data_IF_222937456074
#
_entry.id   IF_222937456074
#
_cell.length_a   1.000
_cell.length_b   1.000
_cell.length_c   1.000
_cell.angle_alpha   90.00
_cell.angle_beta   90.00
_cell.angle_gamma   90.00
#
_symmetry.space_group_name_H-M   'P 1'
#
loop_
_entity.id
_entity.type
_entity.pdbx_description
1 polymer ?
#
# COMPACT_ATOMS: atom_id res chain seq x y z
N UNK A 1 -5.98 0.20 27.36
CA UNK A 1 -4.67 -0.26 26.34
C UNK A 1 -4.59 0.59 25.24
N UNK A 2 -3.73 0.34 24.40
CA UNK A 2 -3.77 1.41 23.32
C UNK A 2 -4.74 0.69 22.05
N UNK A 3 -4.99 -0.78 22.24
CA UNK A 3 -6.04 -1.80 21.13
C UNK A 3 -7.10 -1.05 21.52
N UNK A 4 -7.63 -0.68 22.78
CA UNK A 4 -9.13 -0.31 23.38
C UNK A 4 -9.38 1.16 22.78
N UNK A 5 -8.05 2.09 22.88
CA UNK A 5 -8.13 2.99 22.58
C UNK A 5 -8.16 3.64 20.88
N UNK A 6 -7.52 2.33 19.84
CA UNK A 6 -7.97 2.58 18.56
C UNK A 6 -8.94 1.83 18.30
N UNK A 7 -9.57 1.14 18.56
CA UNK A 7 -10.75 0.17 18.72
C UNK A 7 -11.22 0.63 17.13
N UNK A 8 -11.82 1.61 17.04
CA UNK A 8 -12.30 2.24 16.11
C UNK A 8 -11.65 2.71 14.94
N UNK A 9 -10.19 2.35 14.58
CA UNK A 9 -9.58 2.48 13.71
C UNK A 9 -8.77 1.13 13.24
N UNK A 10 -8.59 0.11 14.35
CA UNK A 10 -8.02 -1.18 14.14
C UNK A 10 -8.81 -1.96 14.73
N UNK A 11 -9.84 -2.60 14.36
CA UNK A 11 -10.58 -3.83 14.63
C UNK A 11 -9.85 -5.21 14.57
N UNK A 12 -9.04 -5.68 16.33
CA UNK A 12 -8.37 -6.24 16.40
C UNK A 12 -9.31 -7.23 17.59
N UNK A 13 -10.08 -8.57 16.73
CA UNK A 13 -10.26 -9.59 17.78
C UNK A 13 -9.92 -10.08 18.64
N UNK A 14 -10.86 -10.53 20.09
CA UNK A 14 -10.13 -11.49 20.95
C UNK A 14 -8.76 -12.29 20.51
N UNK A 15 -9.72 -13.24 19.78
CA UNK A 15 -8.80 -14.27 19.66
C UNK A 15 -7.36 -14.18 18.48
N UNK A 16 -7.73 -13.00 17.93
CA UNK A 16 -6.20 -12.92 16.96
C UNK A 16 -5.38 -11.95 17.63
N UNK A 17 -5.60 -11.60 18.78
CA UNK A 17 -4.89 -10.21 19.60
C UNK A 17 -3.75 -11.57 20.80
N UNK A 18 -4.77 -12.48 21.51
CA UNK A 18 -4.25 -13.66 21.94
C UNK A 18 -3.08 -14.50 21.57
N UNK A 19 -3.11 -15.18 20.08
CA UNK A 19 -2.36 -15.26 18.80
C UNK A 19 -0.90 -14.26 19.21
N UNK A 20 -1.21 -13.19 19.09
CA UNK A 20 -0.24 -12.04 18.46
C UNK A 20 0.17 -11.07 19.04
N UNK A 21 -0.38 -10.55 20.28
CA UNK A 21 -0.38 -9.77 21.22
C UNK A 21 0.64 -8.75 21.33
N UNK A 22 2.00 -9.52 21.85
CA UNK A 22 3.53 -8.80 21.26
C UNK A 22 3.80 -8.01 20.13
N UNK A 23 3.33 -8.18 18.99
CA UNK A 23 3.13 -7.42 17.83
C UNK A 23 2.09 -6.24 17.48
N UNK A 24 0.82 -6.47 17.71
CA UNK A 24 -0.01 -5.55 18.29
C UNK A 24 0.03 -4.65 18.85
N UNK A 25 1.00 -4.99 20.52
CA UNK A 25 0.77 -4.11 21.48
C UNK A 25 1.98 -3.27 20.38
N UNK A 26 3.12 -3.69 20.18
CA UNK A 26 4.58 -3.07 19.39
C UNK A 26 4.19 -1.97 18.40
N UNK A 27 3.02 -2.76 17.37
CA UNK A 27 2.51 -1.41 16.30
C UNK A 27 1.54 -0.38 16.64
N UNK A 28 0.82 -1.03 17.57
CA UNK A 28 -0.29 0.13 18.50
C UNK A 28 0.74 1.20 19.21
N UNK A 29 1.89 0.90 19.64
CA UNK A 29 3.00 2.06 20.29
C UNK A 29 3.55 2.50 19.38
N UNK A 30 4.24 2.37 18.37
CA UNK A 30 4.72 2.97 17.34
C UNK A 30 3.25 4.05 16.54
N UNK A 31 2.72 3.61 16.19
CA UNK A 31 0.88 4.69 15.95
C UNK A 31 1.02 5.19 16.69
N UNK A 32 1.07 5.12 17.90
CA UNK A 32 0.72 6.03 18.99
C UNK A 32 1.61 7.34 19.42
N UNK A 33 2.86 6.80 19.06
CA UNK A 33 3.64 8.25 18.86
C UNK A 33 3.84 9.01 17.79
N UNK A 34 3.78 8.40 16.89
CA UNK A 34 3.65 8.73 15.59
C UNK A 34 2.36 9.66 15.25
N UNK A 35 0.98 9.50 15.73
CA UNK A 35 -0.08 10.20 16.29
C UNK A 35 0.09 11.00 17.05
N UNK A 36 0.82 11.51 18.59
CA UNK A 36 0.66 12.60 19.25
C UNK A 36 1.86 13.66 19.03
N UNK A 37 2.62 13.29 17.95
CA UNK A 37 3.96 14.08 17.65
C UNK A 37 5.21 13.42 18.46
N UNK A 38 6.06 13.21 18.01
CA UNK A 38 7.81 12.84 18.40
C UNK A 38 7.68 13.33 19.99
N UNK A 39 7.40 12.35 20.67
CA UNK A 39 7.97 12.28 22.09
C UNK A 39 9.45 11.57 21.86
N UNK A 40 9.58 10.95 21.17
CA UNK A 40 11.09 9.85 20.93
C UNK A 40 10.95 10.70 19.10
N UNK A 41 12.53 11.76 19.30
CA UNK A 41 12.82 12.62 17.94
C UNK A 41 12.72 11.21 16.96
N UNK A 42 12.79 12.26 15.85
CA UNK A 42 12.62 11.66 14.23
C UNK A 42 13.14 10.23 13.82
N UNK A 43 14.51 10.52 14.48
CA UNK A 43 15.72 9.26 13.80
C UNK A 43 14.59 8.03 14.60
N UNK A 44 14.61 7.86 15.89
CA UNK A 44 13.85 6.70 16.86
C UNK A 44 12.65 6.00 15.89
N UNK A 45 11.56 6.58 15.93
CA UNK A 45 10.58 6.26 14.91
C UNK A 45 10.71 5.66 13.89
N UNK A 46 11.65 6.10 12.59
CA UNK A 46 11.99 5.68 11.66
C UNK A 46 13.33 4.43 12.05
N UNK A 47 13.80 4.18 12.68
CA UNK A 47 14.56 2.95 13.09
C UNK A 47 13.54 1.92 14.21
N UNK A 48 12.28 2.36 14.91
CA UNK A 48 11.94 1.43 15.03
C UNK A 48 10.80 0.50 13.96
N UNK A 49 10.32 1.78 13.33
CA UNK A 49 9.43 0.95 12.37
C UNK A 49 9.93 -0.36 11.10
N UNK A 50 11.87 0.43 11.19
CA UNK A 50 13.07 -0.41 10.18
C UNK A 50 13.01 -1.70 11.00
N UNK A 51 12.82 -1.68 12.33
CA UNK A 51 13.61 -3.07 13.26
C UNK A 51 12.43 -4.31 13.62
N UNK A 52 11.03 -3.18 13.86
CA UNK A 52 9.56 -3.73 13.38
C UNK A 52 9.29 -4.92 12.52
N UNK A 53 9.77 -4.56 11.18
CA UNK A 53 9.18 -4.49 9.71
C UNK A 53 8.59 -6.08 9.94
N UNK A 54 7.79 -6.71 9.56
CA UNK A 54 7.22 -7.74 9.48
C UNK A 54 7.44 -8.93 8.85
N UNK A 55 7.74 -8.60 7.67
CA UNK A 55 8.53 -9.29 6.51
C UNK A 55 10.04 -9.72 6.72
N UNK A 56 10.82 -9.03 7.76
CA UNK A 56 12.05 -9.44 8.14
C UNK A 56 12.00 -10.87 8.55
N UNK A 57 11.25 -11.35 9.00
CA UNK A 57 10.90 -12.90 9.53
C UNK A 57 9.63 -13.66 8.60
N UNK A 58 9.59 -13.69 7.19
CA UNK A 58 8.40 -13.70 6.26
C UNK A 58 8.64 -14.84 6.02
N UNK A 59 7.56 -15.76 5.98
CA UNK A 59 7.52 -17.13 5.10
C UNK A 59 6.55 -18.19 6.85
N UNK A 60 5.70 -19.11 6.11
CA UNK A 60 5.51 -19.89 6.84
C UNK A 60 5.60 -21.51 5.74
N UNK A 61 5.33 -22.61 6.63
CA UNK A 61 5.88 -23.83 6.31
C UNK A 61 5.29 -24.60 6.62
N UNK A 62 4.16 -25.88 6.91
CA UNK A 62 3.37 -26.95 7.24
C UNK A 62 2.98 -27.66 6.32
N UNK A 63 3.64 -29.21 6.51
CA UNK A 63 3.77 -30.29 5.34
C UNK A 63 4.23 -29.58 3.85
N UNK A 64 3.18 -29.82 3.18
CA UNK A 64 2.62 -29.23 1.81
C UNK A 64 2.23 -27.70 1.70
N UNK A 65 2.30 -26.88 2.36
CA UNK A 65 1.88 -25.79 2.55
C UNK A 65 2.98 -24.63 2.64
N UNK A 66 2.95 -23.82 2.00
CA UNK A 66 4.50 -22.98 1.90
C UNK A 66 3.53 -21.91 1.37
N UNK A 67 3.97 -20.52 2.02
CA UNK A 67 4.28 -19.24 1.75
C UNK A 67 4.46 -18.50 2.35
N UNK A 68 5.75 -18.02 1.14
CA UNK A 68 6.77 -17.80 1.73
C UNK A 68 6.49 -16.16 2.27
N UNK A 69 6.02 -15.43 0.95
CA UNK A 69 6.04 -14.31 1.68
C UNK A 69 4.88 -13.60 2.41
N UNK A 70 4.29 -14.65 3.39
CA UNK A 70 3.47 -13.90 4.09
C UNK A 70 4.22 -13.37 5.67
N UNK A 71 3.84 -12.71 6.16
CA UNK A 71 4.37 -11.38 7.37
C UNK A 71 4.65 -12.79 8.50
N UNK A 72 5.83 -12.59 9.04
CA UNK A 72 5.99 -13.42 10.03
C UNK A 72 4.92 -13.31 11.51
N UNK A 73 4.78 -11.90 11.36
CA UNK A 73 4.05 -11.45 12.14
C UNK A 73 2.39 -12.16 12.09
N UNK A 74 1.78 -12.72 10.84
CA UNK A 74 0.51 -12.62 10.34
C UNK A 74 0.29 -14.73 10.37
N UNK A 75 1.45 -14.95 10.52
CA UNK A 75 1.55 -16.53 10.44
C UNK A 75 0.41 -17.38 11.21
N UNK A 76 0.31 -17.02 12.57
CA UNK A 76 -0.62 -17.52 13.85
C UNK A 76 -2.25 -17.29 13.31
N UNK A 77 -2.01 -16.04 12.40
CA UNK A 77 -3.61 -15.84 12.21
C UNK A 77 -3.98 -16.04 10.69
N UNK A 78 -3.47 -15.77 9.89
CA UNK A 78 -3.41 -16.13 8.30
C UNK A 78 -3.42 -17.31 7.79
N UNK A 79 -1.94 -17.95 8.28
CA UNK A 79 -1.80 -19.71 7.73
C UNK A 79 -2.89 -20.74 8.34
N UNK A 80 -3.29 -20.61 9.11
CA UNK A 80 -5.15 -21.58 9.30
C UNK A 80 -5.56 -21.04 8.66
N UNK A 81 -5.95 -19.66 8.07
CA UNK A 81 -7.64 -19.43 7.40
C UNK A 81 -6.73 -19.50 5.52
N UNK A 82 -5.58 -19.69 5.20
CA UNK A 82 -5.20 -19.71 4.04
C UNK A 82 -5.10 -21.32 3.65
N UNK A 83 -4.69 -22.34 4.80
CA UNK A 83 -4.85 -23.68 4.77
C UNK A 83 -6.69 -24.38 4.45
N UNK A 84 -6.86 -23.51 5.48
CA UNK A 84 -8.73 -24.04 5.79
C UNK A 84 -9.54 -23.27 4.12
N UNK A 85 -9.01 -22.27 3.27
CA UNK A 85 -9.37 -21.91 2.40
C UNK A 85 -9.37 -23.05 0.98
N UNK A 86 -7.66 -23.57 0.93
CA UNK A 86 -7.43 -24.60 0.33
C UNK A 86 -8.63 -25.74 0.20
N UNK A 87 -8.26 -26.47 1.63
CA UNK A 87 -9.05 -27.64 1.70
C UNK A 87 -10.88 -27.66 1.64
N UNK A 88 -11.08 -26.74 1.77
CA UNK A 88 -12.69 -26.44 1.36
C UNK A 88 -12.40 -25.40 0.11
N UNK A 89 -11.79 -25.35 -1.06
CA UNK A 89 -12.33 -25.52 -2.03
C UNK A 89 -12.52 -25.97 -3.07
N UNK A 90 -13.57 -26.21 -3.83
CA UNK A 90 -14.04 -26.56 -5.03
C UNK A 90 -13.33 -27.57 -6.27
N UNK A 91 -12.07 -26.43 -5.90
CA UNK A 91 -10.74 -26.56 -7.06
C UNK A 91 -9.90 -27.67 -6.83
N UNK A 92 -9.64 -28.59 -7.48
CA UNK A 92 -8.57 -30.10 -6.87
C UNK A 92 -7.30 -28.97 -7.02
N UNK A 93 -6.56 -28.01 -7.84
CA UNK A 93 -5.36 -27.16 -7.89
C UNK A 93 -5.91 -25.79 -6.78
N UNK A 94 -6.37 -26.01 -6.08
CA UNK A 94 -6.59 -24.37 -5.42
C UNK A 94 -5.33 -24.25 -4.52
N UNK A 95 -4.71 -25.20 -4.01
CA UNK A 95 -3.38 -25.59 -3.13
C UNK A 95 -2.07 -24.56 -4.40
N UNK A 96 -2.14 -25.22 -5.22
CA UNK A 96 -0.98 -24.33 -6.17
C UNK A 96 -1.27 -22.92 -6.27
N UNK A 97 -2.56 -22.77 -6.90
CA UNK A 97 -3.35 -21.19 -7.19
C UNK A 97 -2.98 -20.10 -6.34
N UNK A 98 -3.18 -20.91 -4.92
CA UNK A 98 -3.38 -19.92 -3.28
C UNK A 98 -2.03 -19.53 -3.07
N UNK A 99 -1.14 -20.99 -2.59
CA UNK A 99 0.25 -20.77 -2.59
C UNK A 99 1.13 -19.66 -3.39
N UNK A 100 0.94 -19.97 -4.56
CA UNK A 100 1.67 -19.01 -5.75
C UNK A 100 1.28 -17.38 -5.56
N UNK A 101 0.31 -17.03 -5.04
CA UNK A 101 0.08 -15.46 -3.98
C UNK A 101 1.10 -14.92 -3.18
N UNK A 102 1.64 -16.21 -2.77
CA UNK A 102 2.50 -15.97 -1.40
C UNK A 102 4.35 -16.36 -2.17
N UNK A 103 4.36 -16.77 -2.97
CA UNK A 103 5.51 -17.27 -3.48
C UNK A 103 6.34 -15.36 -4.15
N UNK A 104 6.64 -14.75 -3.55
CA UNK A 104 6.92 -13.61 -3.53
C UNK A 104 6.99 -12.84 -4.70
N UNK A 105 5.54 -12.44 -4.96
CA UNK A 105 4.93 -12.27 -6.12
C UNK A 105 4.89 -10.03 -6.42
N UNK A 106 4.74 -9.95 -5.46
CA UNK A 106 3.86 -8.22 -5.58
C UNK A 106 3.94 -7.34 -4.29
N UNK A 107 4.59 -6.30 -4.14
CA UNK A 107 4.81 -5.32 -3.43
C UNK A 107 3.01 -4.72 -2.70
N UNK A 108 3.22 -5.13 -1.31
CA UNK A 108 2.48 -4.69 0.00
C UNK A 108 2.68 -2.77 -0.50
N UNK A 109 4.03 -2.91 -0.74
CA UNK A 109 4.67 -1.10 -0.56
C UNK A 109 6.13 -1.04 -1.03
N UNK A 110 6.41 -0.10 -2.07
CA UNK A 110 6.98 0.38 -2.73
C UNK A 110 7.80 1.54 -2.62
N UNK A 111 8.94 1.69 -3.47
CA UNK A 111 9.70 3.00 -3.48
C UNK A 111 10.06 4.02 -2.26
N UNK A 112 9.06 5.55 -2.52
CA UNK A 112 10.32 6.52 -1.40
C UNK A 112 9.27 6.51 -0.27
N UNK A 113 9.58 5.88 0.75
CA UNK A 113 8.67 5.96 1.76
C UNK A 113 9.67 7.72 2.86
N UNK A 114 10.57 8.26 2.64
CA UNK A 114 11.20 9.45 3.23
C UNK A 114 10.27 10.69 2.90
N UNK A 115 10.45 10.77 1.54
CA UNK A 115 9.83 12.23 1.30
C UNK A 115 9.32 12.15 -0.25
N UNK A 116 8.13 11.62 -0.29
CA UNK A 116 7.75 11.43 -1.75
C UNK A 116 6.71 12.07 -2.40
N UNK A 117 7.06 12.57 -3.39
CA UNK A 117 6.15 13.98 -4.05
C UNK A 117 4.38 13.32 -3.94
N UNK A 118 4.40 12.02 -4.20
CA UNK A 118 2.89 11.30 -4.94
C UNK A 118 3.21 9.81 -3.97
N UNK A 119 2.06 9.50 -3.10
CA UNK A 119 1.78 8.09 -2.61
C UNK A 119 0.51 7.65 -3.22
N UNK A 120 0.76 6.48 -4.15
CA UNK A 120 -0.37 5.85 -4.59
C UNK A 120 -1.14 4.64 -3.45
N UNK A 121 -2.28 5.01 -2.90
CA UNK A 121 -2.74 4.20 -1.85
C UNK A 121 -3.82 2.98 -2.81
N UNK A 122 -2.90 1.97 -3.06
CA UNK A 122 -3.76 0.94 -3.42
C UNK A 122 -5.11 -0.12 -3.23
N UNK A 123 -5.28 -0.91 -3.14
CA UNK A 123 -6.55 -1.69 -2.48
C UNK A 123 -5.38 -3.20 -2.42
N UNK A 124 -5.06 -3.69 -3.44
CA UNK A 124 -4.32 -4.87 -3.47
C UNK A 124 -2.94 -5.19 -4.21
N UNK A 125 -2.08 -6.16 -4.46
CA UNK A 125 -1.15 -6.21 -5.24
C UNK A 125 -1.92 -6.97 -6.37
N UNK A 126 -1.63 -6.69 -7.58
CA UNK A 126 -2.79 -7.30 -8.22
C UNK A 126 -2.66 -8.37 -9.68
N UNK A 127 -3.03 -9.74 -8.70
CA UNK A 127 -1.87 -10.76 -9.42
C UNK A 127 -3.56 -11.25 -10.29
N UNK A 128 -3.23 -11.39 -11.80
CA UNK A 128 -4.28 -11.86 -12.90
C UNK A 128 -3.98 -13.72 -13.32
N UNK A 129 -2.57 -13.55 -13.27
CA UNK A 129 -2.04 -14.73 -13.77
C UNK A 129 -0.77 -14.75 -12.99
N UNK A 130 -0.45 -16.18 -13.20
CA UNK A 130 0.84 -16.53 -12.48
C UNK A 130 2.55 -16.01 -13.22
N UNK A 131 3.22 -15.31 -12.56
CA UNK A 131 4.59 -15.26 -13.21
C UNK A 131 6.01 -16.00 -12.45
N UNK A 132 7.24 -15.06 -12.91
CA UNK A 132 8.01 -15.83 -11.86
C UNK A 132 8.40 -14.68 -11.18
N UNK A 133 8.90 -15.28 -9.81
CA UNK A 133 9.58 -14.33 -8.26
C UNK A 133 9.77 -13.43 -9.61
N UNK A 134 9.81 -11.87 -8.69
CA UNK A 134 10.22 -10.89 -8.50
C UNK A 134 11.63 -10.74 -7.35
N UNK A 135 11.58 -11.81 -6.46
CA UNK A 135 12.55 -11.80 -5.30
C UNK A 135 12.61 -10.23 -4.32
N UNK A 136 11.28 -10.14 -3.74
CA UNK A 136 10.84 -9.15 -2.93
C UNK A 136 11.15 -9.40 -1.53
N UNK A 137 11.52 -10.57 -0.97
CA UNK A 137 11.97 -10.98 0.03
C UNK A 137 13.55 -10.21 0.13
N UNK A 138 14.09 -10.40 -0.97
CA UNK A 138 15.60 -10.10 -0.66
C UNK A 138 15.74 -8.22 -1.12
N UNK A 139 14.47 -7.47 -1.52
CA UNK A 139 14.91 -6.47 -1.87
C UNK A 139 14.05 -5.48 -0.97
N UNK A 140 12.60 -5.13 -1.13
CA UNK A 140 11.61 -4.15 -0.81
C UNK A 140 11.10 -4.14 0.74
N UNK A 141 11.38 -5.31 1.02
CA UNK A 141 10.76 -5.97 2.21
C UNK A 141 11.47 -5.68 3.62
N UNK A 142 12.89 -5.39 3.16
CA UNK A 142 14.47 -5.58 4.32
C UNK A 142 14.60 -3.99 4.69
N UNK A 143 14.78 -3.11 3.67
CA UNK A 143 14.40 -1.42 3.77
C UNK A 143 13.30 -0.72 2.88
N UNK A 144 12.52 -0.41 4.26
CA UNK A 144 11.59 0.54 4.15
C UNK A 144 12.01 1.74 3.56
N UNK A 145 12.66 2.16 3.98
CA UNK A 145 13.30 3.75 3.43
C UNK A 145 14.51 3.53 3.27
N UNK A 146 14.46 3.78 1.48
CA UNK A 146 15.58 3.96 0.59
C UNK A 146 14.75 4.96 -0.17
N UNK A 147 15.42 6.65 -0.34
CA UNK A 147 14.69 7.34 -1.01
C UNK A 147 15.25 7.66 -2.49
N UNK A 148 16.28 6.67 -3.36
CA UNK A 148 16.24 6.55 -4.48
C UNK A 148 15.15 5.08 -4.81
N UNK A 149 15.32 4.26 -3.98
CA UNK A 149 14.30 2.56 -4.59
C UNK A 149 13.37 3.03 -5.82
N UNK A 150 14.17 2.30 -6.63
CA UNK A 150 12.97 2.14 -8.26
C UNK A 150 11.73 1.38 -8.06
N UNK A 151 10.84 1.78 -8.76
CA UNK A 151 9.63 1.43 -8.83
C UNK A 151 10.24 0.00 -9.65
N UNK A 152 9.23 -1.43 -9.16
CA UNK A 152 9.11 -2.39 -9.84
C UNK A 152 8.89 -1.89 -11.37
N UNK A 153 9.72 -2.46 -11.99
CA UNK A 153 9.64 -2.44 -13.38
C UNK A 153 8.49 -3.27 -13.90
N UNK A 154 7.28 -2.80 -14.74
CA UNK A 154 6.39 -3.80 -15.01
C UNK A 154 5.40 -3.27 -15.55
N UNK A 155 4.57 -3.55 -16.72
CA UNK A 155 3.31 -3.45 -17.59
C UNK A 155 2.06 -2.37 -16.68
N UNK A 156 1.52 -2.78 -15.67
CA UNK A 156 0.92 -2.02 -14.31
C UNK A 156 1.49 -1.00 -14.12
N UNK A 157 2.78 -0.43 -14.59
CA UNK A 157 3.65 0.77 -13.80
C UNK A 157 4.22 1.53 -15.19
N UNK A 158 4.91 0.49 -16.33
CA UNK A 158 5.68 0.99 -17.21
C UNK A 158 5.07 1.41 -18.38
N UNK A 159 3.99 0.70 -19.05
CA UNK A 159 3.53 0.30 -20.07
C UNK A 159 2.62 1.78 -20.66
N UNK A 160 2.39 1.71 -21.45
CA UNK A 160 1.36 2.70 -22.50
C UNK A 160 0.04 2.88 -21.80
N UNK A 161 -0.41 1.93 -21.00
CA UNK A 161 -2.00 2.08 -20.43
C UNK A 161 -1.79 1.45 -19.09
N UNK A 162 -0.59 1.83 -18.42
CA UNK A 162 -0.17 1.67 -17.05
C UNK A 162 -0.85 2.64 -16.56
N UNK A 163 -0.99 2.82 -14.69
CA UNK A 163 -1.25 4.13 -13.87
C UNK A 163 -0.57 4.98 -14.29
N UNK A 164 0.64 5.26 -14.72
CA UNK A 164 1.28 6.92 -15.07
C UNK A 164 0.58 7.22 -15.87
N UNK A 165 0.87 6.49 -17.62
CA UNK A 165 0.91 6.94 -18.73
C UNK A 165 -0.09 6.50 -19.62
N UNK A 166 -1.26 6.01 -19.38
CA UNK A 166 -2.38 6.18 -20.27
C UNK A 166 -2.94 7.02 -20.69
N UNK A 167 -2.87 7.84 -21.99
CA UNK A 167 -3.26 8.53 -22.71
C UNK A 167 -2.15 9.84 -22.61
N UNK A 168 -0.61 9.23 -22.72
CA UNK A 168 0.70 10.21 -22.54
C UNK A 168 1.03 9.94 -24.17
N UNK A 169 0.44 9.26 -25.48
CA UNK A 169 1.26 9.63 -26.63
C UNK A 169 1.60 10.77 -27.18
N UNK A 170 1.08 11.74 -26.70
CA UNK A 170 1.28 13.12 -27.82
C UNK A 170 2.62 14.12 -26.71
N UNK A 171 2.48 13.22 -25.37
CA UNK A 171 3.72 14.12 -24.39
C UNK A 171 4.68 12.92 -23.55
N UNK A 172 5.26 12.03 -24.49
CA UNK A 172 6.81 11.35 -24.53
C UNK A 172 7.33 11.68 -23.71
N UNK A 173 7.97 13.21 -24.25
CA UNK A 173 9.25 13.85 -23.46
C UNK A 173 8.88 13.57 -21.75
N UNK A 174 7.51 13.73 -21.37
CA UNK A 174 7.04 13.61 -19.90
C UNK A 174 7.29 12.42 -19.38
N UNK A 175 7.06 11.40 -19.93
CA UNK A 175 6.48 10.09 -20.03
C UNK A 175 8.42 9.54 -19.79
N UNK A 176 9.21 10.09 -20.69
CA UNK A 176 10.32 9.68 -20.28
C UNK A 176 11.24 9.95 -19.30
N UNK A 177 11.19 11.47 -18.62
CA UNK A 177 11.28 11.98 -17.78
C UNK A 177 11.29 11.43 -16.53
N UNK A 178 10.23 10.81 -16.67
CA UNK A 178 9.25 10.60 -15.15
C UNK A 178 9.51 9.37 -15.06
N UNK A 179 9.58 8.22 -16.17
CA UNK A 179 10.22 6.90 -16.37
C UNK A 179 11.56 6.92 -15.68
N UNK A 180 12.28 7.71 -16.39
CA UNK A 180 13.84 7.74 -15.51
C UNK A 180 14.21 8.37 -14.18
N UNK A 181 13.05 8.84 -13.48
CA UNK A 181 12.71 9.16 -12.16
C UNK A 181 12.45 8.39 -11.02
N UNK A 182 11.39 7.33 -11.88
CA UNK A 182 10.58 5.98 -11.18
C UNK A 182 11.82 4.45 -11.06
N UNK A 183 12.65 4.48 -11.84
CA UNK A 183 13.35 3.36 -12.37
C UNK A 183 15.25 3.58 -11.97
N UNK A 184 15.56 4.72 -11.58
CA UNK A 184 16.94 5.19 -11.74
C UNK A 184 17.48 5.08 -10.02
N UNK A 185 18.33 3.95 -9.45
CA UNK A 185 18.86 4.19 -8.29
C UNK A 185 19.89 5.13 -7.68
N UNK A 186 19.73 6.16 -8.92
CA UNK A 186 20.61 7.16 -7.99
C UNK A 186 20.27 8.80 -7.85
N UNK A 187 18.68 8.20 -8.36
CA UNK A 187 17.92 9.52 -8.20
C UNK A 187 16.75 9.53 -7.05
N UNK A 188 16.18 10.39 -6.29
CA UNK A 188 15.27 10.09 -5.57
C UNK A 188 14.24 10.12 -6.29
N UNK A 189 13.13 8.99 -6.00
CA UNK A 189 12.48 8.32 -6.38
C UNK A 189 11.61 9.59 -5.99
N UNK A 190 10.15 9.78 -6.80
CA UNK A 190 9.32 11.11 -6.63
C UNK A 190 7.98 10.01 -5.58
N UNK A 191 7.95 8.97 -6.16
CA UNK A 191 6.47 8.21 -5.52
C UNK A 191 6.84 6.86 -4.49
N UNK A 192 5.70 6.28 -3.99
CA UNK A 192 5.53 5.41 -2.99
C UNK A 192 4.32 4.86 -3.18
N UNK A 193 4.16 3.52 -3.57
CA UNK A 193 2.84 2.91 -3.61
C UNK A 193 2.58 1.92 -2.29
N UNK A 194 1.56 1.95 -1.90
CA UNK A 194 1.00 1.37 -0.72
C UNK A 194 -0.75 0.66 -0.95
N UNK A 195 -0.34 -0.57 -0.24
CA UNK A 195 -1.76 -1.06 -0.82
C UNK A 195 -2.05 -1.52 0.68
N UNK A 196 -3.37 -1.60 0.49
CA UNK A 196 -3.68 -1.50 2.25
C UNK A 196 -3.93 -3.43 2.36
N UNK A 197 -4.37 -4.13 1.44
CA UNK A 197 -4.26 -5.30 2.08
C UNK A 197 -2.79 -5.89 1.41
N UNK A 198 -1.94 -6.44 2.22
CA UNK A 198 -0.63 -6.89 1.74
C UNK A 198 -0.47 -7.97 0.66
N UNK A 199 -1.34 -8.79 0.79
CA UNK A 199 -0.97 -10.26 -0.15
C UNK A 199 -1.57 -10.01 -1.52
N UNK A 200 -1.62 -10.66 -2.63
CA UNK A 200 -1.41 -10.84 -3.71
C UNK A 200 -2.84 -10.99 -4.08
N UNK A 201 -4.14 -11.10 -4.99
CA UNK A 201 -5.03 -11.18 -5.03
C UNK A 201 -5.55 -10.70 -6.46
N UNK A 202 -6.68 -11.15 -7.25
CA UNK A 202 -7.08 -10.84 -8.82
C UNK A 202 -8.02 -9.59 -8.08
N UNK A 203 -9.17 -10.07 -7.12
CA UNK A 203 -10.00 -8.83 -6.54
C UNK A 203 -9.37 -9.10 -4.72
N UNK A 204 -10.55 -8.36 -4.13
CA UNK A 204 -10.68 -8.37 -2.65
C UNK A 204 -11.79 -9.42 -2.36
N UNK A 205 -12.30 -10.38 -3.66
CA UNK A 205 -12.92 -11.39 -3.09
C UNK A 205 -12.81 -12.96 -3.82
N UNK A 206 -11.45 -12.80 -4.81
CA UNK A 206 -11.14 -14.09 -5.02
C UNK A 206 -9.64 -13.61 -5.33
N UNK A 207 -8.83 -15.14 -5.27
CA UNK A 207 -8.00 -15.16 -5.65
C UNK A 207 -7.54 -14.97 -7.17
N UNK A 208 -8.19 -15.90 -7.90
CA UNK A 208 -8.48 -15.74 -9.32
C UNK A 208 -9.67 -16.13 -9.43
N UNK A 209 -10.12 -15.73 -11.15
CA UNK A 209 -11.22 -16.64 -11.39
C UNK A 209 -11.43 -17.70 -11.32
N UNK A 210 -12.63 -18.24 -10.54
CA UNK A 210 -12.84 -19.44 -9.98
C UNK A 210 -12.66 -19.79 -8.56
N UNK A 211 -11.49 -19.21 -8.11
CA UNK A 211 -11.16 -19.26 -6.76
C UNK A 211 -11.50 -18.13 -6.22
N UNK A 212 -12.15 -18.56 -4.53
CA UNK A 212 -12.95 -18.05 -3.84
C UNK A 212 -12.48 -17.14 -2.46
N UNK A 213 -12.43 -16.25 -2.35
CA UNK A 213 -11.97 -15.90 -1.00
C UNK A 213 -12.68 -16.74 0.12
N UNK A 214 -12.35 -17.25 1.37
CA UNK A 214 -13.26 -17.18 2.03
C UNK A 214 -13.68 -16.44 2.77
N UNK A 215 -15.07 -16.62 3.67
CA UNK A 215 -15.50 -15.53 4.38
C UNK A 215 -14.94 -15.12 5.68
N UNK A 216 -14.42 -15.87 6.19
CA UNK A 216 -13.06 -15.57 7.55
C UNK A 216 -12.19 -14.60 6.93
N UNK A 217 -11.52 -14.94 5.50
CA UNK A 217 -10.05 -14.28 5.31
C UNK A 217 -10.64 -13.01 4.41
N UNK A 218 -11.76 -12.89 4.09
CA UNK A 218 -12.27 -11.77 3.50
C UNK A 218 -12.82 -10.80 4.36
N UNK A 219 -12.45 -10.86 6.08
CA UNK A 219 -12.60 -9.61 6.52
C UNK A 219 -11.28 -8.66 6.35
N UNK A 220 -10.29 -9.27 6.63
CA UNK A 220 -8.81 -8.83 6.64
C UNK A 220 -8.99 -8.02 5.30
N UNK A 221 -8.83 -8.18 4.34
CA UNK A 221 -9.40 -7.50 2.68
C UNK A 221 -10.25 -6.70 2.93
N UNK A 222 -11.40 -6.71 3.64
CA UNK A 222 -12.05 -5.39 4.03
C UNK A 222 -12.12 -4.77 4.91
N UNK A 223 -10.51 -4.77 5.74
CA UNK A 223 -10.28 -4.06 6.87
C UNK A 223 -11.48 -4.12 7.50
N UNK A 224 -12.37 -5.42 7.82
CA UNK A 224 -13.08 -5.05 9.03
C UNK A 224 -12.68 -5.79 10.09
N UNK A 225 -11.64 -6.53 9.82
CA UNK A 225 -10.11 -7.23 11.29
C UNK A 225 -8.95 -6.86 10.47
N UNK A 226 -8.18 -6.59 11.77
CA UNK A 226 -6.92 -5.99 11.17
C UNK A 226 -5.73 -6.74 11.34
N UNK A 227 -4.82 -7.32 10.74
CA UNK A 227 -3.65 -7.69 11.02
C UNK A 227 -2.36 -7.09 11.48
N UNK A 228 -1.37 -7.46 12.30
CA UNK A 228 -0.48 -7.14 12.68
C UNK A 228 0.12 -6.15 11.54
N UNK A 229 0.56 -6.83 10.50
CA UNK A 229 1.26 -6.11 9.54
C UNK A 229 0.66 -5.24 8.48
N UNK A 230 -0.92 -5.02 8.79
CA UNK A 230 -1.50 -3.64 8.38
C UNK A 230 -1.14 -2.55 9.18
N UNK A 231 -1.65 -2.84 10.31
CA UNK A 231 -0.86 -1.96 11.49
C UNK A 231 0.47 -1.35 11.19
N UNK A 232 1.34 -1.99 10.98
CA UNK A 232 2.96 -1.82 10.56
C UNK A 232 2.61 -1.13 9.26
N UNK A 233 1.87 -1.55 8.00
CA UNK A 233 2.20 -0.75 6.92
C UNK A 233 1.57 0.53 7.24
N UNK A 234 0.31 0.78 8.51
CA UNK A 234 -0.43 1.97 8.35
C UNK A 234 0.75 2.82 9.18
N UNK A 235 1.50 2.79 10.08
CA UNK A 235 2.57 3.28 10.85
C UNK A 235 3.44 3.82 9.87
N UNK A 236 4.06 2.96 8.62
CA UNK A 236 5.10 3.34 7.61
C UNK A 236 4.49 4.49 6.93
N UNK A 237 2.84 4.55 6.59
CA UNK A 237 2.27 5.37 5.99
C UNK A 237 2.39 6.67 6.69
N UNK A 238 2.02 6.36 8.02
CA UNK A 238 1.78 7.19 8.78
C UNK A 238 3.49 8.60 9.16
N UNK A 239 3.87 7.86 9.32
CA UNK A 239 5.54 8.37 9.42
C UNK A 239 5.51 9.08 7.93
N UNK A 240 5.88 8.85 6.85
CA UNK A 240 6.09 9.48 5.41
C UNK A 240 4.94 10.78 5.50
N UNK A 241 3.84 10.35 5.59
CA UNK A 241 2.78 11.52 5.34
C UNK A 241 3.29 12.31 6.59
N UNK A 242 3.90 11.84 7.64
CA UNK A 242 3.72 13.05 8.89
C UNK A 242 5.48 14.08 8.59
N UNK A 243 6.31 13.56 7.34
CA UNK A 243 7.47 13.68 7.00
C UNK A 243 7.65 14.34 5.67
N UNK A 244 6.63 14.50 5.29
CA UNK A 244 6.54 15.02 3.32
C UNK A 244 6.44 16.36 3.75
N UNK A 245 7.40 17.00 2.91
CA UNK A 245 7.61 18.40 2.51
C UNK A 245 6.19 19.07 1.95
N UNK A 246 5.70 18.12 0.59
CA UNK A 246 4.70 18.28 -0.28
C UNK A 246 4.43 17.03 -0.87
N UNK A 247 3.30 16.65 -0.47
CA UNK A 247 2.32 15.40 -0.61
C UNK A 247 0.89 15.21 -1.47
N UNK A 248 1.18 14.67 -2.31
CA UNK A 248 0.17 14.39 -2.91
C UNK A 248 -0.72 12.87 -2.75
N UNK A 249 -1.34 12.57 -1.58
CA UNK A 249 -2.32 11.42 -1.69
C UNK A 249 -3.20 11.06 -2.53
N UNK A 250 -3.08 9.57 -3.32
CA UNK A 250 -3.88 9.68 -4.41
C UNK A 250 -4.51 8.24 -4.39
N UNK A 251 -5.92 8.49 -3.64
CA UNK A 251 -6.78 7.18 -3.68
C UNK A 251 -7.13 6.43 -4.76
N UNK A 252 -6.76 5.39 -5.04
CA UNK A 252 -7.32 4.29 -5.93
C UNK A 252 -8.55 3.61 -5.19
N UNK A 253 -9.29 3.17 -4.16
CA UNK A 253 -9.83 2.80 -3.05
C UNK A 253 -10.57 3.87 -2.39
N UNK A 254 -12.00 4.17 -3.11
CA UNK A 254 -12.91 5.50 -2.18
C UNK A 254 -14.07 5.00 -1.89
N UNK A 255 -14.92 3.48 -2.39
CA UNK A 255 -15.75 3.13 -2.25
C UNK A 255 -16.49 3.38 -0.73
N UNK A 256 -17.76 3.59 -0.61
CA UNK A 256 -18.19 3.70 1.00
C UNK A 256 -17.95 3.31 2.06
N UNK A 257 -18.13 1.80 1.86
CA UNK A 257 -17.60 0.66 2.57
C UNK A 257 -16.23 1.09 3.49
N UNK A 258 -15.61 0.90 2.80
CA UNK A 258 -13.92 1.40 2.94
C UNK A 258 -13.67 2.22 3.99
N UNK A 259 -14.31 3.52 3.30
CA UNK A 259 -14.34 4.81 3.95
C UNK A 259 -14.57 4.89 5.23
N UNK A 260 -15.83 4.22 5.26
CA UNK A 260 -16.32 4.44 6.76
C UNK A 260 -15.80 3.70 8.17
N UNK A 261 -15.32 2.24 7.48
CA UNK A 261 -14.34 1.32 8.50
C UNK A 261 -12.96 1.65 8.66
N UNK A 262 -12.33 2.54 7.73
CA UNK A 262 -11.13 2.61 7.72
C UNK A 262 -10.47 3.66 7.19
N UNK A 263 -10.36 4.20 6.34
CA UNK A 263 -9.96 5.68 5.76
C UNK A 263 -10.13 7.31 6.40
N UNK A 264 -11.69 7.37 6.72
CA UNK A 264 -12.22 8.23 7.34
C UNK A 264 -11.87 8.71 8.56
N UNK A 265 -11.59 7.66 9.58
CA UNK A 265 -11.03 7.60 10.96
C UNK A 265 -9.57 7.84 10.77
N UNK A 266 -8.75 7.28 10.03
CA UNK A 266 -7.35 7.06 9.80
C UNK A 266 -6.87 8.79 9.58
N UNK A 267 -7.66 8.99 8.70
CA UNK A 267 -7.25 10.66 8.48
C UNK A 267 -7.93 11.44 9.56
N UNK A 268 -8.99 11.45 10.25
CA UNK A 268 -9.16 11.92 11.24
C UNK A 268 -7.86 12.38 12.61
N UNK A 269 -7.81 10.70 12.54
CA UNK A 269 -6.74 10.39 13.93
C UNK A 269 -5.36 11.08 13.59
N UNK A 270 -5.11 11.04 12.37
CA UNK A 270 -3.56 11.94 11.86
C UNK A 270 -4.44 13.48 11.71
N UNK A 271 -5.53 14.04 11.81
CA UNK A 271 -5.48 15.04 11.08
C UNK A 271 -4.87 15.74 10.48
N UNK A 272 -5.40 15.07 8.96
CA UNK A 272 -4.68 15.26 7.73
C UNK A 272 -5.17 16.48 7.56
N UNK A 273 -6.69 16.53 7.08
CA UNK A 273 -7.01 17.73 7.22
C UNK A 273 -6.27 19.16 7.98
N UNK A 274 -5.88 19.25 8.70
CA UNK A 274 -4.90 20.46 9.42
C UNK A 274 -3.54 20.69 8.67
N UNK A 275 -3.35 19.73 7.69
CA UNK A 275 -1.95 19.44 7.23
C UNK A 275 -1.87 20.35 5.72
N UNK A 276 -1.65 21.84 5.68
CA UNK A 276 -1.72 22.26 4.39
C UNK A 276 -0.61 21.61 3.10
N UNK A 277 0.25 21.32 3.50
CA UNK A 277 1.56 20.40 2.55
C UNK A 277 0.93 19.32 1.84
N UNK A 278 -0.39 18.69 2.24
CA UNK A 278 -0.92 17.43 2.02
C UNK A 278 -2.16 17.58 1.15
N UNK A 279 -2.07 17.12 -0.27
CA UNK A 279 -3.17 17.52 -1.38
C UNK A 279 -3.88 16.08 -1.31
N UNK A 280 -5.09 15.53 -1.09
CA UNK A 280 -5.59 14.78 -1.20
C UNK A 280 -6.65 14.56 -2.05
N UNK A 281 -6.39 13.46 -3.18
CA UNK A 281 -6.85 13.24 -4.45
C UNK A 281 -7.66 11.93 -4.47
N UNK A 282 -8.51 12.29 -5.25
CA UNK A 282 -9.32 10.72 -5.32
C UNK A 282 -9.95 10.67 -7.29
N UNK A 283 -10.56 9.37 -7.29
CA UNK A 283 -10.36 9.23 -8.95
C UNK A 283 -12.31 9.86 -9.10
N UNK A 284 -12.25 10.51 -10.43
CA UNK A 284 -13.12 10.85 -11.08
C UNK A 284 -14.16 9.66 -10.96
N UNK A 285 -13.74 8.73 -12.05
CA UNK A 285 -14.56 7.40 -12.45
C UNK A 285 -13.95 6.26 -11.47
N UNK A 286 -14.69 5.68 -10.64
CA UNK A 286 -14.25 4.85 -9.82
C UNK A 286 -14.01 3.56 -10.47
N UNK A 287 -14.05 3.20 -12.00
CA UNK A 287 -13.70 2.42 -13.00
C UNK A 287 -12.12 2.38 -13.44
N UNK A 288 -11.59 3.69 -13.30
CA UNK A 288 -10.35 3.97 -14.20
C UNK A 288 -9.02 3.92 -13.09
N UNK A 289 -8.06 3.14 -13.51
CA UNK A 289 -6.78 2.77 -12.36
C UNK A 289 -6.08 4.52 -12.42
N UNK A 290 -6.04 4.87 -13.23
CA UNK A 290 -4.90 6.23 -13.75
C UNK A 290 -5.15 6.87 -12.90
N UNK A 291 -3.98 7.72 -12.74
CA UNK A 291 -3.34 8.89 -12.33
C UNK A 291 -2.97 10.27 -13.37
N UNK A 292 -4.36 10.71 -13.62
CA UNK A 292 -3.98 11.43 -15.25
C UNK A 292 -4.73 12.87 -14.76
N UNK A 293 -4.38 13.96 -15.56
CA UNK A 293 -5.75 15.38 -15.83
C UNK A 293 -6.93 14.96 -15.43
N UNK A 294 -7.47 13.94 -16.58
CA UNK A 294 -8.61 13.58 -16.52
C UNK A 294 -9.41 12.91 -15.61
N UNK A 295 -8.64 12.12 -15.04
CA UNK A 295 -9.11 11.42 -13.60
C UNK A 295 -8.96 11.84 -12.26
N UNK A 296 -8.39 12.71 -12.09
CA UNK A 296 -8.09 13.35 -10.25
C UNK A 296 -9.18 14.58 -10.42
N UNK A 297 -9.63 14.19 -8.58
CA UNK A 297 -10.58 15.53 -7.87
C UNK A 297 -10.28 15.63 -6.77
N UNK A 298 -9.81 17.07 -5.71
CA UNK A 298 -10.14 16.41 -4.48
C UNK A 298 -10.53 15.82 -3.64
N UNK A 299 -9.98 15.18 -2.95
CA UNK A 299 -11.43 13.90 -1.62
C UNK A 299 -12.44 14.70 -1.15
N UNK A 300 -11.59 16.31 -0.72
CA UNK A 300 -12.59 17.18 0.56
C UNK A 300 -13.36 17.88 -0.63
N UNK A 301 -14.61 17.48 -0.35
CA UNK A 301 -15.54 19.14 -1.29
C UNK A 301 -14.95 19.95 -1.02
N UNK A 302 -14.09 21.13 0.17
CA UNK A 302 -13.91 22.18 0.31
C UNK A 302 -12.45 22.42 -0.06
N UNK A 303 -11.49 21.35 -0.53
CA UNK A 303 -10.85 21.79 -0.66
C UNK A 303 -10.35 22.28 -2.15
N UNK A 304 -9.38 23.40 -2.20
CA UNK A 304 -9.23 23.54 -3.66
C UNK A 304 -7.90 22.70 -4.44
N UNK A 305 -8.17 21.86 -5.26
CA UNK A 305 -7.12 21.25 -5.55
C UNK A 305 -5.63 22.17 -5.97
N UNK A 306 -4.69 22.18 -5.28
CA UNK A 306 -3.52 22.82 -6.04
C UNK A 306 -2.71 22.07 -7.23
N UNK A 307 -3.42 21.44 -8.09
CA UNK A 307 -3.08 20.52 -9.29
C UNK A 307 -4.02 21.04 -10.63
N UNK A 308 -3.39 21.00 -11.04
CA UNK A 308 -3.60 21.95 -11.88
C UNK A 308 -4.35 20.75 -13.51
N UNK A 309 -5.18 20.76 -13.77
CA UNK A 309 -5.89 19.75 -14.84
C UNK A 309 -6.28 20.09 -16.05
N UNK A 310 -5.79 21.20 -16.75
CA UNK A 310 -5.95 21.96 -18.09
C UNK A 310 -5.11 20.90 -18.72
N UNK A 311 -4.36 20.81 -18.62
CA UNK A 311 -3.00 20.19 -19.17
C UNK A 311 -2.25 18.82 -18.82
N UNK A 312 -1.73 18.47 -19.72
CA UNK A 312 -0.99 16.93 -19.41
C UNK A 312 0.21 17.68 -18.87
N UNK A 313 0.85 18.82 -19.27
CA UNK A 313 2.14 19.27 -19.11
C UNK A 313 1.95 19.99 -17.30
N UNK A 314 1.04 20.98 -17.04
CA UNK A 314 0.59 21.53 -16.16
C UNK A 314 0.90 20.29 -14.53
N UNK A 315 -0.21 19.31 -15.20
CA UNK A 315 -0.60 18.60 -14.29
C UNK A 315 0.81 17.70 -13.74
N UNK A 316 1.84 17.35 -14.69
CA UNK A 316 3.36 16.64 -14.29
C UNK A 316 3.85 17.53 -13.85
N UNK A 317 3.81 19.12 -14.07
CA UNK A 317 4.77 19.92 -13.30
C UNK A 317 4.59 19.76 -12.21
N UNK A 318 3.02 19.75 -11.45
CA UNK A 318 2.25 20.02 -10.13
C UNK A 318 2.86 18.94 -9.57
N UNK A 319 2.69 17.48 -10.22
CA UNK A 319 2.97 16.45 -8.83
C UNK A 319 4.28 15.57 -8.91
N UNK A 320 4.94 16.36 -10.36
CA UNK A 320 6.09 15.19 -10.39
C UNK A 320 7.47 16.51 -10.25
N UNK A 321 6.95 17.95 -10.67
CA UNK A 321 8.01 18.73 -10.69
C UNK A 321 8.76 18.84 -12.16
N UNK A 322 7.91 18.02 -13.36
CA UNK A 322 8.74 18.12 -14.50
C UNK A 322 8.34 18.92 -15.66
N UNK A 323 8.79 19.73 -16.24
CA UNK A 323 8.21 20.84 -17.01
C UNK A 323 8.68 20.75 -18.30
N UNK A 324 8.14 21.20 -19.42
CA UNK A 324 7.93 20.55 -20.95
C UNK A 324 9.43 21.17 -21.30
N UNK A 325 10.50 22.03 -20.15
CA UNK A 325 11.53 23.34 -20.93
C UNK A 325 12.72 22.69 -20.73
N UNK A 326 12.75 21.40 -20.30
CA UNK A 326 14.37 20.83 -19.91
C UNK A 326 14.76 20.13 -21.18
N UNK A 327 15.05 20.33 -22.39
CA UNK A 327 15.58 20.64 -23.16
C UNK A 327 17.49 20.18 -23.09
#
# INVERSE_FOLDING_TARGET
MLKEKYEDLFHISDGDYEKSAAYYNEYLEIFHDLVQGDIFGDNNLRERIENSNPWKNSGYSDGEYEFISLAGTDCDILAPLLIDNIENSQQKDAKEVIQARFKDFEHAFDGNFINPRVILLGINPKMSSEHDSYGLKDTVYKEPFNENRPILDNDYYSGDSSIFYAKMKEHQDLKDIHSKMISNEDKVTPVALWEFFPYASEKETVWQKGYSISKSLKQYFQLKETLPSQIWMVCLLTYTIKRSEKLFLFLRKNNKDFRNHFLNKYFEEIQIMNKEKITVLSKKSGASKYLSNGNVKPFYKESLTNVQTDTVEEFFKDLWGISSNTK
#
